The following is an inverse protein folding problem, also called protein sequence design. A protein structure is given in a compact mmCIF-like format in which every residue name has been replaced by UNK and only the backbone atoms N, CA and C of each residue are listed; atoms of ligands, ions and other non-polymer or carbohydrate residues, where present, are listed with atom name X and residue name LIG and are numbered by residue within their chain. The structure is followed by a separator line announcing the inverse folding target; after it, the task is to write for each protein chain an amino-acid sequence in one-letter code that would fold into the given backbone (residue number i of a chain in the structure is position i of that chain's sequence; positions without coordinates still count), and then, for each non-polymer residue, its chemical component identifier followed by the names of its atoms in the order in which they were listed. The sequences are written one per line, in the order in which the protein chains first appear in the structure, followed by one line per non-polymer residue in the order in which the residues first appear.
data_IF_769054908970
#
_entry.id   IF_769054908970
#
_cell.length_a   1.000
_cell.length_b   1.000
_cell.length_c   1.000
_cell.angle_alpha   90.00
_cell.angle_beta   90.00
_cell.angle_gamma   90.00
#
_symmetry.space_group_name_H-M   'P 1'
#
loop_
_entity.id
_entity.type
_entity.pdbx_description
1 polymer ?
#
# COMPACT_ATOMS: atom_id res chain seq x y z
N UNK A 1 7.88 -3.06 19.87
CA UNK A 1 7.82 -2.69 18.04
C UNK A 1 7.51 -3.31 17.37
N UNK A 2 6.58 -2.81 16.50
CA UNK A 2 6.22 -3.84 16.09
C UNK A 2 6.59 -3.48 14.13
N UNK A 3 7.16 -4.17 13.33
CA UNK A 3 7.52 -4.06 12.18
C UNK A 3 6.36 -4.53 10.96
N UNK A 4 5.94 -4.01 10.35
CA UNK A 4 5.57 -4.39 8.82
C UNK A 4 6.48 -5.39 7.98
N UNK A 5 6.37 -6.03 7.36
CA UNK A 5 7.05 -6.67 6.21
C UNK A 5 8.06 -5.47 5.93
N UNK A 6 9.41 -6.14 5.33
CA UNK A 6 10.31 -5.45 4.53
C UNK A 6 10.62 -6.46 3.47
N UNK A 7 11.05 -5.28 2.74
CA UNK A 7 11.77 -6.26 1.37
C UNK A 7 13.52 -6.29 1.80
N UNK A 8 14.19 -5.38 2.51
CA UNK A 8 15.48 -5.13 2.53
C UNK A 8 15.13 -5.40 4.24
N UNK A 9 16.59 -6.68 4.53
CA UNK A 9 16.24 -7.36 5.72
C UNK A 9 17.03 -6.34 6.72
N UNK A 10 18.51 -5.52 6.23
CA UNK A 10 19.13 -4.72 6.87
C UNK A 10 17.79 -3.74 7.57
N UNK A 11 16.78 -3.15 7.25
CA UNK A 11 16.08 -2.44 8.10
C UNK A 11 15.37 -3.44 9.24
N UNK A 12 15.39 -5.10 9.14
CA UNK A 12 15.16 -5.57 10.59
C UNK A 12 16.14 -5.58 11.60
N UNK A 13 17.02 -5.84 11.07
CA UNK A 13 18.22 -5.57 11.47
C UNK A 13 18.57 -4.26 12.69
N UNK A 14 19.05 -3.66 11.59
CA UNK A 14 19.10 -2.21 12.47
C UNK A 14 17.53 -1.47 13.69
N UNK A 15 16.71 -1.76 13.12
CA UNK A 15 15.27 -2.15 14.21
C UNK A 15 15.33 -3.34 15.37
N UNK A 16 16.19 -4.25 15.12
CA UNK A 16 16.33 -5.11 16.24
C UNK A 16 17.51 -5.17 17.15
N UNK A 17 18.84 -4.26 16.59
CA UNK A 17 19.63 -3.65 17.50
C UNK A 17 18.93 -2.46 18.72
N UNK A 18 18.55 -1.82 17.83
CA UNK A 18 17.52 -0.80 19.07
C UNK A 18 16.24 -0.94 19.90
N UNK A 19 15.74 -1.81 19.10
CA UNK A 19 14.76 -2.36 20.54
C UNK A 19 16.08 -2.84 21.42
N UNK A 20 16.89 -3.90 20.98
CA UNK A 20 17.76 -4.78 22.34
C UNK A 20 18.81 -2.81 22.84
N UNK A 21 18.80 -2.40 22.57
CA UNK A 21 19.46 -1.57 23.24
C UNK A 21 18.34 -0.64 24.16
N UNK A 22 17.04 -0.53 23.74
CA UNK A 22 16.39 0.01 24.59
C UNK A 22 15.55 -0.54 25.34
N UNK A 23 15.70 -1.99 25.40
CA UNK A 23 15.41 -3.22 26.33
C UNK A 23 13.42 -3.10 25.69
N UNK A 24 13.37 -3.22 24.11
CA UNK A 24 11.70 -3.19 23.42
C UNK A 24 11.75 -4.10 23.24
N UNK A 25 10.23 -5.13 23.17
CA UNK A 25 10.31 -6.29 22.22
C UNK A 25 9.89 -5.70 20.97
N UNK A 26 10.54 -6.47 20.07
CA UNK A 26 10.06 -6.77 18.80
C UNK A 26 9.06 -7.86 17.95
N UNK A 27 8.49 -7.15 17.30
CA UNK A 27 7.15 -7.61 16.96
C UNK A 27 7.96 -8.15 15.53
N UNK A 28 8.01 -8.85 14.78
CA UNK A 28 8.41 -9.01 13.08
C UNK A 28 7.01 -9.55 12.77
N UNK A 29 5.96 -8.52 11.95
CA UNK A 29 4.90 -9.13 10.74
C UNK A 29 5.41 -10.00 9.96
N UNK A 30 5.95 -10.15 9.46
CA UNK A 30 6.50 -11.34 7.95
C UNK A 30 6.74 -12.84 9.16
N UNK A 31 7.51 -12.71 10.00
CA UNK A 31 7.38 -13.97 11.07
C UNK A 31 6.44 -14.64 11.72
N UNK A 32 5.12 -13.45 12.30
CA UNK A 32 3.88 -13.91 12.79
C UNK A 32 3.19 -14.12 12.50
N UNK A 33 2.73 -13.85 11.18
CA UNK A 33 1.50 -13.64 10.51
C UNK A 33 1.47 -14.14 9.25
N UNK A 34 0.23 -14.48 9.02
CA UNK A 34 0.10 -14.63 7.23
C UNK A 34 -0.96 -14.21 6.93
N UNK A 35 -1.27 -13.76 5.81
CA UNK A 35 -2.53 -13.34 4.81
C UNK A 35 -2.52 -14.46 3.70
N UNK A 36 -4.23 -15.07 3.76
CA UNK A 36 -4.57 -15.93 2.95
C UNK A 36 -5.82 -15.41 1.94
N UNK A 37 -5.45 -14.74 0.87
CA UNK A 37 -7.05 -14.16 0.18
C UNK A 37 -7.63 -15.00 -0.27
N UNK A 38 -8.53 -15.05 0.04
CA UNK A 38 -10.17 -15.95 -0.04
C UNK A 38 -10.87 -15.63 -1.09
N UNK A 39 -11.21 -14.27 -1.24
CA UNK A 39 -12.26 -13.32 -2.44
C UNK A 39 -11.45 -12.00 -2.40
N UNK A 40 -11.85 -11.58 -3.44
CA UNK A 40 -11.21 -9.93 -4.50
C UNK A 40 -12.79 -9.25 -5.03
N UNK A 41 -12.92 -8.21 -4.68
CA UNK A 41 -14.29 -7.66 -4.85
C UNK A 41 -13.69 -6.40 -5.67
N UNK A 42 -14.50 -5.64 -6.38
CA UNK A 42 -14.22 -4.57 -7.15
C UNK A 42 -14.07 -3.01 -5.70
N UNK A 43 -14.25 -3.62 -4.50
CA UNK A 43 -14.72 -2.44 -3.92
C UNK A 43 -13.89 -2.71 -2.23
N UNK A 44 -12.98 -4.09 -2.42
CA UNK A 44 -12.39 -4.83 -1.11
C UNK A 44 -12.04 -5.93 -1.31
N UNK A 45 -11.63 -6.63 -0.29
CA UNK A 45 -11.22 -8.46 -0.37
C UNK A 45 -11.38 -8.89 1.08
N UNK A 46 -11.59 -10.36 0.95
CA UNK A 46 -11.51 -10.72 2.35
C UNK A 46 -10.85 -12.10 2.36
N UNK A 47 -10.00 -11.53 3.51
CA UNK A 47 -8.68 -12.98 3.81
C UNK A 47 -9.17 -13.39 4.78
N UNK A 48 -8.01 -14.53 4.68
CA UNK A 48 -7.93 -15.15 6.51
C UNK A 48 -6.19 -14.82 7.14
N UNK A 49 -6.40 -14.35 8.27
CA UNK A 49 -5.22 -13.75 8.89
C UNK A 49 -4.89 -14.97 9.95
N UNK A 50 -3.79 -15.44 9.90
CA UNK A 50 -3.19 -16.40 10.82
C UNK A 50 -2.31 -15.93 11.87
N UNK A 51 -2.08 -15.90 13.23
CA UNK A 51 -1.22 -15.43 14.10
C UNK A 51 -1.19 -16.05 15.02
N UNK A 52 -0.12 -15.40 15.94
CA UNK A 52 0.06 -15.93 17.30
C UNK A 52 -1.19 -16.37 18.54
N UNK A 53 -2.69 -15.53 18.09
CA UNK A 53 -3.71 -15.61 18.98
C UNK A 53 -4.69 -16.44 17.90
N UNK A 54 -4.63 -17.53 16.89
CA UNK A 54 -5.34 -18.23 15.60
C UNK A 54 -5.90 -17.56 14.64
N UNK A 55 -6.29 -18.22 14.12
CA UNK A 55 -7.42 -18.16 12.71
C UNK A 55 -8.26 -16.65 12.95
N UNK A 56 -8.37 -15.76 11.72
CA UNK A 56 -9.64 -15.24 11.68
C UNK A 56 -9.69 -14.81 10.24
N UNK A 57 -10.91 -14.93 9.82
CA UNK A 57 -11.59 -14.08 8.41
C UNK A 57 -11.81 -12.62 8.69
N UNK A 58 -11.51 -12.29 7.82
CA UNK A 58 -11.60 -10.49 7.85
C UNK A 58 -11.67 -10.26 6.74
N UNK A 59 -11.90 -8.69 6.87
CA UNK A 59 -12.75 -7.90 5.24
C UNK A 59 -12.01 -6.66 5.72
N UNK A 60 -11.34 -6.21 4.33
CA UNK A 60 -11.13 -4.74 4.26
C UNK A 60 -11.50 -4.01 2.88
N UNK A 61 -11.74 -2.81 2.75
CA UNK A 61 -12.31 -1.97 1.98
C UNK A 61 -10.99 -1.63 0.95
N UNK A 62 -9.60 -1.92 1.56
CA UNK A 62 -8.42 -1.55 1.10
C UNK A 62 -8.53 -2.80 0.04
N UNK A 63 -7.73 -1.87 -1.36
CA UNK A 63 -7.47 -2.92 -2.19
C UNK A 63 -6.24 -3.60 -2.80
N UNK A 64 -5.50 -4.48 -2.97
CA UNK A 64 -3.78 -5.15 -3.05
C UNK A 64 -3.79 -5.54 -1.74
N UNK A 65 -2.27 -6.65 -1.87
CA UNK A 65 -2.06 -8.04 -1.41
C UNK A 65 -1.22 -6.94 -0.46
N UNK A 66 -0.27 -5.73 -0.49
CA UNK A 66 0.30 -4.79 0.31
C UNK A 66 -0.63 -4.63 1.54
N UNK A 67 -1.80 -3.64 0.78
CA UNK A 67 -2.96 -3.29 2.16
C UNK A 67 -3.56 -5.12 3.13
N UNK A 68 -2.93 -5.96 2.85
CA UNK A 68 -3.58 -7.11 3.62
C UNK A 68 -2.37 -7.33 4.55
N UNK A 69 -1.00 -7.34 4.10
CA UNK A 69 0.31 -6.45 5.08
C UNK A 69 -0.14 -5.75 6.41
N UNK A 70 -0.35 -4.45 5.82
CA UNK A 70 -1.10 -3.20 6.53
C UNK A 70 -2.49 -3.76 7.39
N UNK A 71 -2.67 -4.48 7.09
CA UNK A 71 -4.08 -5.09 7.87
C UNK A 71 -3.42 -5.95 9.11
N UNK A 72 -2.42 -6.74 8.84
CA UNK A 72 -1.49 -7.68 9.72
C UNK A 72 -0.88 -6.75 10.28
N UNK A 73 -0.58 -5.41 10.28
CA UNK A 73 0.50 -5.13 11.24
C UNK A 73 0.06 -4.42 12.19
N UNK A 74 -1.17 -3.99 11.53
CA UNK A 74 -2.66 -3.24 12.18
C UNK A 74 -2.69 -3.64 13.70
N UNK A 75 -3.36 -5.00 12.89
CA UNK A 75 -4.02 -6.04 14.26
C UNK A 75 -2.63 -6.67 15.14
N UNK A 76 -1.57 -6.50 14.50
CA UNK A 76 -0.50 -6.84 15.67
C UNK A 76 -0.10 -5.53 16.50
N UNK A 77 -0.13 -4.73 15.81
CA UNK A 77 0.04 -3.03 17.13
C UNK A 77 -1.41 -3.50 18.13
N UNK A 78 -2.29 -3.34 17.56
CA UNK A 78 -3.87 -3.96 18.40
C UNK A 78 -3.97 -4.92 19.25
N UNK A 79 -2.90 -6.00 18.87
CA UNK A 79 -2.48 -7.12 19.92
C UNK A 79 -1.61 -6.71 20.92
N UNK A 80 -0.49 -5.79 20.55
CA UNK A 80 -0.05 -5.54 21.36
C UNK A 80 -0.05 -4.45 22.77
N UNK A 81 -0.94 -3.77 21.85
CA UNK A 81 -0.81 -2.73 23.12
C UNK A 81 -2.81 -3.56 24.19
N UNK A 82 -2.93 -4.25 23.37
CA UNK A 82 -4.43 -5.17 24.26
C UNK A 82 -3.48 -5.86 25.35
N UNK A 83 -2.47 -6.76 24.75
CA UNK A 83 -1.14 -7.24 25.99
C UNK A 83 -1.01 -6.14 27.09
N UNK A 84 -0.88 -4.95 26.77
CA UNK A 84 -0.40 -4.06 28.06
C UNK A 84 -1.52 -3.33 28.57
N UNK A 85 -2.71 -4.33 28.61
CA UNK A 85 -4.11 -3.68 29.41
C UNK A 85 -5.24 -3.13 28.59
N UNK A 86 -4.72 -2.66 26.87
CA UNK A 86 -6.30 -1.95 26.44
C UNK A 86 -6.95 -2.42 26.47
N UNK A 87 -8.33 -1.57 26.64
CA UNK A 87 -9.19 -2.31 26.52
C UNK A 87 -9.69 -2.54 25.05
N UNK A 88 -8.95 -3.34 24.14
CA UNK A 88 -9.50 -3.69 23.01
C UNK A 88 -10.32 -5.21 22.99
N UNK A 89 -11.48 -4.86 22.00
CA UNK A 89 -12.17 -6.33 22.19
C UNK A 89 -12.35 -6.89 21.30
N UNK A 90 -11.48 -8.19 20.42
CA UNK A 90 -11.38 -8.74 18.88
C UNK A 90 -12.51 -8.49 17.99
N UNK A 91 -13.56 -8.26 18.37
CA UNK A 91 -14.69 -7.50 17.14
C UNK A 91 -14.15 -6.16 17.07
N UNK A 92 -13.50 -5.28 18.16
CA UNK A 92 -12.74 -3.98 17.43
C UNK A 92 -11.95 -3.74 16.85
N UNK A 93 -11.06 -5.00 17.08
CA UNK A 93 -10.20 -4.70 16.04
C UNK A 93 -10.72 -5.48 14.50
N UNK A 94 -11.39 -6.22 14.23
CA UNK A 94 -11.56 -6.79 13.09
C UNK A 94 -12.83 -5.63 12.50
N UNK A 95 -13.51 -5.69 13.42
CA UNK A 95 -14.38 -4.08 12.89
C UNK A 95 -13.46 -2.56 12.55
N UNK A 96 -12.35 -2.52 13.20
CA UNK A 96 -11.39 -1.43 12.40
C UNK A 96 -11.12 -1.70 11.37
N UNK A 97 -10.78 -3.01 11.01
CA UNK A 97 -9.57 -3.19 9.25
C UNK A 97 -11.28 -3.22 8.83
N UNK A 98 -12.07 -3.57 8.84
CA UNK A 98 -13.02 -3.97 8.03
C UNK A 98 -14.12 -2.23 7.62
N UNK A 99 -13.87 -1.37 8.32
CA UNK A 99 -14.48 -0.19 7.95
C UNK A 99 -13.16 0.58 7.82
N UNK A 100 -11.91 0.46 8.17
CA UNK A 100 -10.59 1.25 7.53
C UNK A 100 -10.90 1.87 6.09
N UNK A 101 -10.87 3.00 5.57
CA UNK A 101 -10.86 3.27 4.53
C UNK A 101 -9.40 4.67 4.17
N UNK A 102 -8.65 4.51 3.64
CA UNK A 102 -7.72 5.57 3.28
C UNK A 102 -7.43 6.59 1.97
N UNK A 103 -8.19 7.14 1.92
CA UNK A 103 -8.20 8.52 1.18
C UNK A 103 -7.09 8.05 -0.01
N UNK A 104 -6.73 8.07 -1.16
CA UNK A 104 -6.03 8.11 -2.63
C UNK A 104 -5.27 6.73 -2.13
N UNK A 105 -5.88 5.27 -1.44
CA UNK A 105 -4.80 4.38 -1.90
C UNK A 105 -5.85 3.07 -2.66
N UNK A 106 -5.36 3.08 -4.12
CA UNK A 106 -6.03 2.36 -4.81
C UNK A 106 -7.83 2.84 -4.72
N UNK A 107 -8.20 4.47 -4.44
CA UNK A 107 -9.48 4.37 -4.34
C UNK A 107 -10.31 4.47 -5.71
N UNK A 108 -11.66 3.71 -5.78
CA UNK A 108 -12.02 3.75 -7.21
C UNK A 108 -12.88 5.17 -6.75
N UNK A 109 -13.05 6.29 -7.42
CA UNK A 109 -13.51 7.46 -7.19
C UNK A 109 -14.99 7.88 -8.21
N UNK A 110 -14.58 6.81 -9.33
CA UNK A 110 -16.01 7.10 -10.30
C UNK A 110 -16.08 5.44 -10.92
N UNK A 111 -16.74 5.14 -11.61
CA UNK A 111 -16.98 3.84 -12.06
C UNK A 111 -17.34 4.08 -14.02
N UNK A 112 -17.97 5.28 -14.65
CA UNK A 112 -18.20 5.49 -15.64
C UNK A 112 -17.74 6.86 -16.02
N UNK A 113 -16.45 7.27 -16.29
CA UNK A 113 -15.35 5.98 -16.77
C UNK A 113 -14.74 5.87 -15.18
N UNK A 114 -14.02 4.81 -15.18
CA UNK A 114 -13.70 4.15 -13.83
C UNK A 114 -11.96 5.26 -14.17
N UNK A 115 -12.15 5.93 -12.67
CA UNK A 115 -11.51 6.70 -12.03
C UNK A 115 -10.69 6.24 -10.73
N UNK A 116 -9.66 5.66 -10.80
CA UNK A 116 -8.39 5.10 -9.72
C UNK A 116 -7.58 6.60 -9.21
N UNK A 117 -7.78 6.75 -8.11
CA UNK A 117 -6.61 7.31 -7.35
C UNK A 117 -5.86 6.54 -6.42
N UNK A 118 -4.72 6.77 -6.56
CA UNK A 118 -3.34 6.37 -5.39
C UNK A 118 -2.00 7.52 -5.25
N UNK A 119 -1.58 7.11 -3.95
CA UNK A 119 -0.42 7.99 -3.37
C UNK A 119 0.66 7.04 -3.46
N UNK A 120 0.73 6.40 -4.39
CA UNK A 120 2.27 6.00 -4.96
C UNK A 120 3.22 7.03 -5.31
N UNK A 121 4.45 7.07 -4.73
CA UNK A 121 5.44 8.34 -5.03
C UNK A 121 6.92 7.77 -4.92
N UNK A 122 6.99 5.95 -4.91
CA UNK A 122 8.52 5.47 -4.89
C UNK A 122 8.14 4.49 -6.30
N UNK A 123 9.31 3.64 -6.55
CA UNK A 123 8.99 2.63 -7.51
C UNK A 123 8.59 1.41 -6.45
N UNK A 124 8.66 0.97 -5.62
CA UNK A 124 8.00 0.19 -4.73
C UNK A 124 6.46 0.20 -5.09
N UNK A 125 6.20 1.57 -3.85
CA UNK A 125 4.58 1.84 -4.06
C UNK A 125 4.00 1.85 -5.42
N UNK A 126 5.00 2.17 -6.59
CA UNK A 126 4.56 2.52 -7.72
C UNK A 126 4.04 0.56 -8.90
N UNK A 127 5.47 -0.15 -8.04
CA UNK A 127 5.17 -1.95 -8.67
C UNK A 127 4.03 -2.54 -7.86
N UNK A 128 3.39 -1.98 -6.60
CA UNK A 128 2.97 -2.55 -6.17
C UNK A 128 1.48 -1.93 -6.56
N UNK A 129 1.18 -1.00 -6.96
CA UNK A 129 0.03 -0.11 -7.98
C UNK A 129 -0.04 -0.85 -8.72
N UNK A 130 1.10 -1.15 -9.71
CA UNK A 130 0.51 -1.45 -10.82
C UNK A 130 0.39 -2.64 -11.00
N UNK A 131 0.86 -4.23 -9.94
CA UNK A 131 0.46 -4.88 -9.62
C UNK A 131 -1.51 -5.03 -9.34
N UNK A 132 -1.66 -4.47 -8.18
CA UNK A 132 -2.95 -4.18 -7.62
C UNK A 132 -4.12 -3.59 -8.78
N UNK A 133 -3.27 -3.15 -9.94
CA UNK A 133 -4.71 -2.06 -10.96
C UNK A 133 -4.69 -3.67 -11.86
N UNK A 134 -3.93 -4.21 -12.02
CA UNK A 134 -4.29 -5.81 -12.88
C UNK A 134 -4.91 -6.76 -11.98
N UNK A 135 -4.70 -6.80 -10.72
CA UNK A 135 -5.72 -7.54 -10.09
C UNK A 135 -7.04 -7.68 -10.35
N UNK A 136 -7.16 -6.39 -9.89
CA UNK A 136 -8.70 -5.74 -9.55
C UNK A 136 -9.51 -5.44 -10.44
N UNK A 137 -8.71 -4.63 -11.63
CA UNK A 137 -9.58 -3.97 -12.85
C UNK A 137 -9.44 -4.38 -14.30
N UNK A 138 -10.07 -4.51 -15.05
CA UNK A 138 -10.30 -4.44 -16.62
C UNK A 138 -10.25 -3.24 -16.87
N UNK A 139 -9.35 -2.88 -18.04
CA UNK A 139 -9.51 -2.08 -18.75
C UNK A 139 -9.24 -2.32 -19.97
N UNK A 140 -9.72 -1.57 -21.16
CA UNK A 140 -9.29 -1.42 -22.92
C UNK A 140 -8.27 -0.61 -23.02
N UNK A 141 -8.30 0.60 -22.30
CA UNK A 141 -7.72 1.86 -22.29
C UNK A 141 -7.48 2.76 -21.45
N UNK A 142 -6.02 3.25 -20.57
CA UNK A 142 -5.75 3.68 -19.35
C UNK A 142 -5.03 4.74 -19.95
N UNK A 143 -5.49 6.18 -19.27
CA UNK A 143 -4.93 7.10 -18.90
C UNK A 143 -4.37 7.18 -17.78
N UNK A 144 -3.06 7.75 -17.58
CA UNK A 144 -2.68 7.87 -16.10
C UNK A 144 -2.30 9.49 -15.80
N UNK A 145 -2.70 9.92 -15.20
CA UNK A 145 -2.41 11.85 -14.47
C UNK A 145 -1.43 11.17 -13.40
N UNK A 146 -0.46 11.60 -14.04
CA UNK A 146 1.01 11.76 -13.10
C UNK A 146 1.36 13.22 -12.41
N UNK A 147 1.61 12.81 -11.21
CA UNK A 147 1.77 14.32 -10.17
C UNK A 147 3.10 14.08 -9.15
N UNK A 148 3.85 14.43 -9.25
CA UNK A 148 4.77 13.97 -7.60
C UNK A 148 5.61 15.29 -7.43
N UNK A 149 6.11 15.31 -6.12
CA UNK A 149 7.54 16.00 -5.46
C UNK A 149 8.33 16.02 -6.57
N UNK A 150 9.57 16.86 -6.13
CA UNK A 150 10.49 17.10 -7.10
C UNK A 150 11.84 16.08 -6.28
N UNK A 151 11.62 15.75 -5.28
CA UNK A 151 12.46 14.69 -4.11
C UNK A 151 11.94 13.58 -4.55
N UNK A 152 11.46 13.02 -5.21
CA UNK A 152 11.30 11.76 -6.18
C UNK A 152 11.72 11.33 -7.08
N UNK A 153 11.90 9.76 -7.64
CA UNK A 153 12.60 9.21 -8.64
C UNK A 153 11.05 8.73 -9.67
N UNK A 154 11.08 9.96 -10.36
CA UNK A 154 9.89 9.73 -11.24
C UNK A 154 9.93 9.14 -12.41
N UNK A 155 11.42 8.79 -12.83
CA UNK A 155 12.04 7.69 -13.70
C UNK A 155 11.27 6.51 -12.95
N UNK A 156 11.66 5.93 -11.84
CA UNK A 156 11.72 5.01 -11.48
C UNK A 156 9.81 4.27 -11.68
N UNK A 157 9.27 5.30 -10.87
CA UNK A 157 7.68 5.44 -10.99
C UNK A 157 7.05 5.27 -12.28
N UNK A 158 7.66 6.00 -12.99
CA UNK A 158 7.11 5.88 -14.50
C UNK A 158 7.27 4.67 -15.50
N UNK A 159 8.94 4.27 -15.23
CA UNK A 159 9.38 2.39 -15.69
C UNK A 159 7.94 1.65 -14.94
N UNK A 160 7.60 1.82 -13.95
CA UNK A 160 6.76 0.80 -13.64
C UNK A 160 5.38 0.92 -13.79
N UNK A 161 4.84 2.30 -14.12
CA UNK A 161 3.07 2.68 -14.35
C UNK A 161 3.15 2.59 -15.68
N UNK A 162 4.16 2.92 -17.13
CA UNK A 162 4.05 3.22 -18.27
C UNK A 162 3.64 2.22 -18.83
N UNK A 163 3.78 1.28 -18.79
CA UNK A 163 3.04 -0.21 -19.52
C UNK A 163 1.89 -0.21 -19.37
N UNK A 164 1.44 0.06 -18.50
CA UNK A 164 -0.22 0.10 -18.34
C UNK A 164 -1.22 0.92 -18.89
N UNK A 165 -0.76 2.29 -19.19
CA UNK A 165 -1.30 3.76 -19.97
C UNK A 165 -0.79 3.49 -21.34
N UNK A 166 -1.58 4.16 -22.00
CA UNK A 166 -1.62 4.54 -23.53
C UNK A 166 -1.33 5.83 -23.30
N UNK A 167 -1.67 6.63 -22.24
CA UNK A 167 -1.40 8.09 -22.33
C UNK A 167 -1.15 8.27 -21.13
N UNK A 168 0.55 9.23 -20.46
CA UNK A 168 0.69 9.94 -19.59
C UNK A 168 0.41 11.23 -19.58
N UNK A 169 -0.47 11.94 -18.31
CA UNK A 169 -0.27 13.33 -18.55
C UNK A 169 0.51 13.93 -17.07
N UNK A 170 1.14 14.69 -17.56
CA UNK A 170 2.17 15.24 -16.35
C UNK A 170 1.25 16.39 -15.74
N UNK A 171 1.12 16.52 -14.75
CA UNK A 171 0.15 17.75 -13.96
C UNK A 171 0.95 17.80 -12.68
N UNK A 172 0.94 19.16 -12.82
CA UNK A 172 1.52 19.83 -11.12
C UNK A 172 0.14 20.44 -10.41
N UNK A 173 0.44 20.41 -9.18
CA UNK A 173 -0.17 21.11 -7.87
C UNK A 173 0.34 22.18 -7.13
N UNK A 174 -0.75 22.51 -6.38
CA UNK A 174 -0.68 24.23 -5.62
C UNK A 174 0.01 23.20 -4.52
N UNK A 175 1.46 23.27 -4.91
CA UNK A 175 2.65 23.11 -3.34
C UNK A 175 4.03 23.22 -3.81
N UNK A 176 4.99 23.76 -3.33
CA UNK A 176 5.96 24.59 -3.47
C UNK A 176 7.09 23.37 -3.57
N UNK A 177 6.91 21.94 -3.41
CA UNK A 177 7.75 20.85 -3.80
C UNK A 177 7.08 19.93 -4.97
N UNK A 178 6.58 20.55 -5.46
CA UNK A 178 5.66 19.65 -7.07
C UNK A 178 6.57 19.94 -8.08
N UNK A 179 7.35 18.90 -8.67
CA UNK A 179 7.55 18.77 -10.06
C UNK A 179 7.10 19.41 -11.12
N UNK A 180 8.00 19.93 -11.94
CA UNK A 180 7.44 20.91 -13.02
C UNK A 180 6.77 20.20 -14.13
N UNK A 181 5.63 19.99 -14.87
CA UNK A 181 5.56 18.91 -15.66
C UNK A 181 5.96 18.39 -16.78
N UNK A 182 6.65 19.84 -17.32
CA UNK A 182 7.60 19.88 -18.22
C UNK A 182 8.72 18.40 -18.02
N UNK A 183 9.40 19.29 -16.83
CA UNK A 183 10.27 18.40 -16.19
C UNK A 183 9.74 16.85 -15.90
N UNK A 184 9.03 16.78 -15.78
CA UNK A 184 8.64 15.28 -15.73
C UNK A 184 7.95 14.63 -17.15
N UNK A 185 7.74 15.22 -17.73
CA UNK A 185 7.87 14.29 -19.32
C UNK A 185 8.97 14.45 -19.68
N UNK A 186 9.94 15.23 -19.28
CA UNK A 186 11.00 15.06 -19.76
C UNK A 186 11.44 13.56 -19.71
N UNK A 187 11.72 13.27 -18.17
CA UNK A 187 12.14 12.26 -17.68
C UNK A 187 11.01 10.92 -18.02
N UNK A 188 10.32 10.61 -18.04
CA UNK A 188 9.07 9.80 -18.35
C UNK A 188 8.94 9.67 -19.85
N UNK A 189 9.12 10.62 -20.87
CA UNK A 189 8.63 10.38 -21.92
C UNK A 189 9.83 9.48 -22.69
N UNK A 190 10.97 9.05 -22.01
CA UNK A 190 11.94 8.47 -23.23
C UNK A 190 11.68 6.82 -22.62
N UNK A 191 10.14 6.58 -21.82
CA UNK A 191 9.56 5.35 -21.41
C UNK A 191 8.31 5.16 -22.15
N UNK A 192 8.18 6.03 -23.20
CA UNK A 192 7.09 5.57 -24.01
C UNK A 192 6.70 3.60 -24.31
N UNK A 193 5.43 3.53 -24.60
CA UNK A 193 5.21 2.14 -25.29
C UNK A 193 5.83 1.63 -26.03
N UNK A 194 6.34 0.46 -25.86
CA UNK A 194 7.20 -0.05 -26.75
C UNK A 194 6.56 -0.62 -27.61
#
# INVERSE_FOLDING_TARGET
VVVAPQQDPAVLEVVGERCTEVGAQLLDVATLYQCEVLEKFPYGQSFRLIGPNGERKMRTPMLGGHMLQNAATAVAAAEALRSRGFALSEQAIVDGVAFTRVPGRLEVMGQKPLIVADGAHNGESAAALAVALREYFEWKRCFLVLGCNRDKDIREIGMKLSKLAELIICTGFDNPRAMDPYQMVQEVGFLGPA
#
